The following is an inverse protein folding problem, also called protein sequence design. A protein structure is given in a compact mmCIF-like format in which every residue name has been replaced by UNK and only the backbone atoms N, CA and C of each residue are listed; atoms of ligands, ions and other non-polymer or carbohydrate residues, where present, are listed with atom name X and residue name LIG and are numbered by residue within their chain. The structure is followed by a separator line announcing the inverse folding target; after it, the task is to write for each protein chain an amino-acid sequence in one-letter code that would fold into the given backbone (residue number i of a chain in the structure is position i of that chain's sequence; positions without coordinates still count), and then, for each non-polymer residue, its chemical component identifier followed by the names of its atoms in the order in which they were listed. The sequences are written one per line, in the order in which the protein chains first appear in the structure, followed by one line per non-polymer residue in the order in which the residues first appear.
data_IF_862973799875
#
_entry.id   IF_862973799875
#
_cell.length_a   1.000
_cell.length_b   1.000
_cell.length_c   1.000
_cell.angle_alpha   90.00
_cell.angle_beta   90.00
_cell.angle_gamma   90.00
#
_symmetry.space_group_name_H-M   'P 1'
#
loop_
_entity.id
_entity.type
_entity.pdbx_description
1 polymer ?
#
# COMPACT_ATOMS: atom_id res chain seq x y z
N UNK A 1 18.17 -5.53 -6.49
CA UNK A 1 17.34 -6.34 -5.47
C UNK A 1 15.97 -5.51 -5.24
N UNK A 2 14.92 -6.14 -4.96
CA UNK A 2 13.16 -5.09 -4.80
C UNK A 2 13.61 -4.16 -3.78
N UNK A 3 14.18 -3.93 -2.56
CA UNK A 3 14.77 -3.16 -1.92
C UNK A 3 15.24 -1.93 -2.41
N UNK A 4 16.17 -2.05 -3.42
CA UNK A 4 16.68 -1.01 -3.60
C UNK A 4 15.62 -0.29 -5.11
N UNK A 5 14.98 -0.88 -5.45
CA UNK A 5 13.58 -0.60 -6.01
C UNK A 5 12.43 -0.15 -5.89
N UNK A 6 11.97 -0.50 -4.54
CA UNK A 6 11.37 -0.27 -3.51
C UNK A 6 11.31 1.09 -3.26
N UNK A 7 12.65 1.36 -2.55
CA UNK A 7 13.04 2.45 -1.88
C UNK A 7 13.11 3.63 -3.14
N UNK A 8 13.18 3.63 -4.73
CA UNK A 8 13.67 4.35 -5.53
C UNK A 8 11.75 4.30 -5.82
N UNK A 9 11.35 4.00 -6.37
CA UNK A 9 9.98 4.11 -6.08
C UNK A 9 9.08 4.83 -5.24
N UNK A 10 9.45 4.44 -4.09
CA UNK A 10 9.10 5.33 -2.94
C UNK A 10 9.46 6.85 -3.11
N UNK A 11 10.30 7.28 -2.93
CA UNK A 11 11.07 8.37 -3.12
C UNK A 11 11.40 9.02 -4.00
N UNK A 12 10.85 8.86 -5.22
CA UNK A 12 10.29 8.99 -6.47
C UNK A 12 9.10 9.31 -6.73
N UNK A 13 8.10 8.75 -6.52
CA UNK A 13 6.83 8.68 -6.90
C UNK A 13 5.40 8.88 -5.44
N UNK A 14 5.93 8.93 -4.13
CA UNK A 14 5.17 9.17 -3.05
C UNK A 14 5.26 9.64 -2.69
N UNK A 15 6.61 10.14 -1.66
CA UNK A 15 6.66 11.22 -0.95
C UNK A 15 7.16 12.17 -1.44
N UNK A 16 6.39 13.72 -1.29
CA UNK A 16 6.83 14.73 -1.56
C UNK A 16 7.82 14.99 -1.05
N UNK A 17 8.60 14.66 0.03
CA UNK A 17 9.88 15.09 1.20
C UNK A 17 10.43 13.89 1.30
N UNK A 18 11.40 13.14 0.61
CA UNK A 18 11.56 11.98 1.00
C UNK A 18 13.23 12.40 2.31
N UNK A 19 13.43 11.52 2.94
CA UNK A 19 14.30 11.52 4.47
C UNK A 19 15.54 12.05 2.91
N UNK A 20 16.45 12.95 3.34
CA UNK A 20 18.13 12.93 2.95
C UNK A 20 19.25 11.87 3.31
N UNK A 21 18.48 11.32 4.46
CA UNK A 21 20.03 10.92 5.24
C UNK A 21 20.23 9.58 4.23
N UNK A 22 21.62 8.68 4.14
CA UNK A 22 21.58 7.56 3.85
C UNK A 22 20.91 6.59 3.98
N UNK A 23 20.50 5.48 3.27
CA UNK A 23 19.62 4.91 3.60
C UNK A 23 20.11 3.56 3.55
N UNK A 24 19.92 2.84 5.09
CA UNK A 24 20.91 1.23 5.02
C UNK A 24 19.97 0.30 4.47
N UNK A 25 20.31 -0.16 3.26
CA UNK A 25 19.81 -0.87 2.76
C UNK A 25 19.58 -2.59 3.14
N UNK A 26 20.76 -2.61 4.26
CA UNK A 26 20.47 -4.32 4.96
C UNK A 26 19.11 -3.66 5.84
N UNK A 27 19.25 -2.83 6.68
CA UNK A 27 17.81 -2.64 7.27
C UNK A 27 16.24 -2.57 6.38
N UNK A 28 16.69 -2.16 5.15
CA UNK A 28 15.51 -2.49 4.31
C UNK A 28 15.29 -4.03 3.83
N UNK A 29 16.61 -4.96 3.95
CA UNK A 29 16.29 -6.08 3.42
C UNK A 29 15.71 -7.03 4.69
N UNK A 30 15.78 -6.42 5.77
CA UNK A 30 15.23 -7.57 7.16
C UNK A 30 14.16 -6.90 7.00
N UNK A 31 13.83 -5.98 6.93
CA UNK A 31 12.26 -5.53 6.94
C UNK A 31 11.42 -6.43 5.94
N UNK A 32 11.70 -6.11 5.02
CA UNK A 32 10.83 -6.74 3.93
C UNK A 32 10.99 -8.43 4.35
N UNK A 33 12.17 -8.88 4.63
CA UNK A 33 12.26 -10.33 5.74
C UNK A 33 11.06 -10.54 6.59
N UNK A 34 11.07 -9.64 7.06
CA UNK A 34 9.86 -10.15 8.32
C UNK A 34 8.46 -9.53 7.57
N UNK A 35 8.29 -8.61 6.73
CA UNK A 35 7.21 -8.62 6.12
C UNK A 35 6.75 -10.32 5.21
N UNK A 36 7.67 -10.74 4.92
CA UNK A 36 7.43 -11.95 3.97
C UNK A 36 7.01 -12.60 4.86
N UNK A 37 7.59 -13.10 5.89
CA UNK A 37 7.52 -13.99 7.46
C UNK A 37 5.93 -13.53 8.51
N UNK A 38 5.45 -12.58 8.02
CA UNK A 38 4.43 -12.54 8.85
C UNK A 38 2.99 -12.82 7.71
N UNK A 39 2.30 -13.70 8.11
CA UNK A 39 0.61 -13.92 7.85
C UNK A 39 -0.14 -12.63 7.77
N UNK A 40 0.26 -11.55 8.59
CA UNK A 40 -0.91 -9.85 8.79
C UNK A 40 -0.55 -9.58 7.28
N UNK A 41 1.09 -9.30 7.02
CA UNK A 41 1.04 -7.93 5.90
C UNK A 41 1.65 -8.79 5.23
N UNK A 42 1.30 -8.31 3.92
CA UNK A 42 1.95 -8.53 2.39
C UNK A 42 2.41 -7.24 1.60
N UNK A 43 3.40 -7.01 1.18
CA UNK A 43 3.96 -6.15 0.18
C UNK A 43 3.65 -7.02 -1.45
N UNK A 44 2.91 -6.38 -2.07
CA UNK A 44 2.61 -6.67 -3.39
C UNK A 44 3.07 -6.04 -3.75
N UNK A 45 3.93 -6.29 -5.48
CA UNK A 45 4.71 -5.72 -6.49
C UNK A 45 3.85 -6.24 -7.64
N UNK A 46 4.14 -5.19 -8.75
CA UNK A 46 4.14 -5.69 -10.18
C UNK A 46 5.25 -5.29 -10.45
N UNK A 47 5.64 -6.22 -11.50
CA UNK A 47 7.24 -6.60 -12.54
C UNK A 47 6.74 -6.17 -13.47
N UNK A 48 7.85 -5.68 -14.41
CA UNK A 48 7.84 -5.41 -15.48
C UNK A 48 9.01 -5.69 -16.26
N UNK A 49 9.59 -6.64 -16.71
CA UNK A 49 10.87 -7.27 -17.73
C UNK A 49 12.38 -6.67 -16.62
N UNK A 50 12.17 -7.19 -15.02
CA UNK A 50 12.55 -7.20 -14.11
C UNK A 50 12.66 -5.93 -13.69
N UNK A 51 11.53 -5.00 -13.47
CA UNK A 51 11.47 -3.88 -13.13
C UNK A 51 10.17 -3.73 -11.97
N UNK A 52 10.15 -3.13 -10.87
CA UNK A 52 8.96 -3.14 -10.01
C UNK A 52 8.38 -2.08 -10.55
N UNK A 53 7.55 -1.81 -10.95
CA UNK A 53 6.68 -0.49 -11.50
C UNK A 53 5.67 0.20 -10.37
N UNK A 54 4.70 -0.85 -9.61
CA UNK A 54 4.03 -0.58 -8.81
C UNK A 54 4.23 -1.32 -7.70
N UNK A 55 3.71 -0.77 -6.14
CA UNK A 55 3.51 -1.80 -4.98
C UNK A 55 2.50 -1.25 -4.48
N UNK A 56 1.68 -2.34 -3.40
CA UNK A 56 1.04 -1.55 -2.65
C UNK A 56 1.25 -2.68 -0.85
N UNK A 57 1.25 -2.15 -0.23
CA UNK A 57 1.42 -2.59 1.41
C UNK A 57 0.14 -2.92 2.38
N UNK A 58 -0.64 -3.99 2.52
CA UNK A 58 -1.80 -4.50 2.68
C UNK A 58 -1.29 -4.85 4.01
N UNK A 59 -2.12 -4.72 5.19
CA UNK A 59 -1.78 -5.05 6.86
C UNK A 59 -3.15 -5.71 7.22
N UNK A 60 -3.38 -6.82 7.95
CA UNK A 60 -4.09 -7.46 8.50
C UNK A 60 -4.59 -6.90 9.64
N UNK A 61 -5.04 -6.02 10.64
CA UNK A 61 -5.63 -6.13 11.93
C UNK A 61 -6.75 -6.61 12.72
N UNK A 62 -6.00 -8.03 13.63
CA UNK A 62 -7.04 -8.20 14.34
C UNK A 62 -8.06 -6.77 15.06
N UNK A 63 -9.20 -7.74 15.50
CA UNK A 63 -10.38 -6.65 16.21
C UNK A 63 -11.26 -7.53 16.81
N UNK A 64 -11.67 -6.71 17.71
CA UNK A 64 -12.42 -7.77 18.32
C UNK A 64 -14.15 -6.99 18.32
N UNK A 65 -14.09 -6.30 17.57
CA UNK A 65 -15.62 -5.53 17.28
C UNK A 65 -16.22 -6.76 16.11
N UNK A 66 -17.22 -7.01 15.93
CA UNK A 66 -17.82 -7.80 14.46
C UNK A 66 -17.59 -9.14 14.67
N UNK A 67 -17.92 -10.23 15.73
CA UNK A 67 -17.34 -11.45 15.90
C UNK A 67 -15.89 -11.53 16.04
N UNK A 68 -15.34 -10.57 16.11
CA UNK A 68 -13.70 -11.07 15.88
C UNK A 68 -13.41 -11.00 15.07
N UNK A 69 -13.78 -10.60 13.75
CA UNK A 69 -13.39 -10.37 12.30
C UNK A 69 -12.26 -9.38 12.52
N UNK A 70 -11.36 -9.76 11.62
CA UNK A 70 -10.36 -8.35 11.27
C UNK A 70 -10.13 -7.86 10.07
N UNK A 71 -9.92 -6.56 10.22
CA UNK A 71 -9.87 -5.69 8.93
C UNK A 71 -8.50 -5.30 8.58
N UNK A 72 -8.27 -4.78 6.87
CA UNK A 72 -7.32 -4.77 6.43
C UNK A 72 -6.83 -3.21 6.40
N UNK A 73 -5.74 -2.77 6.56
CA UNK A 73 -5.58 -1.16 5.60
C UNK A 73 -4.31 -1.46 4.40
N UNK A 74 -4.81 -0.33 3.50
CA UNK A 74 -3.71 -0.38 2.59
C UNK A 74 -2.92 1.01 2.76
N UNK A 75 -1.65 0.48 2.32
CA UNK A 75 -0.06 1.65 2.88
C UNK A 75 -0.22 1.36 1.40
N UNK A 76 0.85 2.74 0.90
CA UNK A 76 1.73 3.01 0.34
C UNK A 76 1.31 2.18 -1.32
N UNK A 77 0.54 2.65 -1.79
CA UNK A 77 0.08 2.92 -3.07
C UNK A 77 0.82 3.59 -4.01
N UNK A 78 1.59 3.10 -4.47
CA UNK A 78 2.13 3.64 -6.16
C UNK A 78 2.79 3.22 -7.29
N UNK A 79 2.87 3.87 -8.23
CA UNK A 79 3.13 3.35 -9.68
C UNK A 79 4.05 4.56 -10.35
N UNK A 80 5.29 3.63 -10.57
CA UNK A 80 6.13 4.96 -11.71
C UNK A 80 5.57 5.58 -12.63
N UNK A 81 5.68 6.57 -12.51
CA UNK A 81 5.38 7.81 -13.42
C UNK A 81 5.38 7.19 -14.89
N UNK A 82 5.75 6.74 -15.46
CA UNK A 82 5.56 6.49 -17.11
C UNK A 82 4.98 4.88 -17.20
N UNK A 83 4.22 4.18 -15.96
CA UNK A 83 3.35 2.97 -15.84
C UNK A 83 2.16 3.21 -15.56
N UNK A 84 1.83 4.30 -15.07
CA UNK A 84 0.64 4.80 -14.89
C UNK A 84 -0.34 4.71 -15.94
N UNK A 85 -2.23 4.66 -15.49
CA UNK A 85 -2.83 4.41 -16.29
C UNK A 85 -2.77 2.82 -17.37
N UNK A 86 -2.05 1.80 -16.85
CA UNK A 86 -1.62 0.80 -17.51
C UNK A 86 -2.51 -0.33 -16.61
N UNK A 87 -3.72 -0.43 -15.28
CA UNK A 87 -4.08 -1.35 -14.31
C UNK A 87 -2.95 -1.93 -13.49
N UNK A 88 -2.01 -1.57 -13.32
CA UNK A 88 -0.71 -2.41 -12.49
C UNK A 88 -1.43 -1.70 -10.96
N UNK A 89 -1.51 -0.60 -10.37
CA UNK A 89 -2.32 -0.31 -9.31
C UNK A 89 -3.37 -1.23 -8.63
N UNK A 90 -5.05 -1.12 -9.95
CA UNK A 90 -5.60 -1.61 -9.29
C UNK A 90 -5.67 -2.78 -9.42
N UNK A 91 -4.57 -3.76 -10.46
CA UNK A 91 -4.38 -5.24 -10.00
C UNK A 91 -4.05 -5.44 -8.69
N UNK A 92 -3.02 -4.52 -8.35
CA UNK A 92 -2.65 -4.94 -7.20
C UNK A 92 -3.65 -4.65 -5.80
N UNK A 93 -4.55 -3.83 -6.10
CA UNK A 93 -5.71 -3.87 -5.59
C UNK A 93 -6.33 -4.50 -5.01
N UNK A 94 -6.65 -5.21 -5.77
CA UNK A 94 -7.50 -6.60 -5.99
C UNK A 94 -7.04 -7.54 -5.13
N UNK A 95 -5.62 -7.84 -5.62
CA UNK A 95 -5.03 -8.39 -4.65
C UNK A 95 -4.89 -8.50 -3.23
N UNK A 96 -4.84 -7.23 -2.56
CA UNK A 96 -5.11 -6.84 -1.34
C UNK A 96 -6.06 -7.24 -0.63
N UNK A 97 -7.45 -6.99 -1.57
CA UNK A 97 -8.63 -7.17 -1.35
C UNK A 97 -9.19 -8.56 -1.29
N UNK A 98 -8.26 -9.52 -2.30
CA UNK A 98 -8.38 -11.37 -2.10
C UNK A 98 -7.59 -11.95 -0.70
N UNK A 99 -6.18 -11.23 -0.30
CA UNK A 99 -5.54 -11.29 0.95
C UNK A 99 -6.35 -11.06 1.89
N UNK A 100 -7.06 -9.84 2.08
CA UNK A 100 -8.37 -9.44 3.45
C UNK A 100 -9.34 -10.45 3.40
N UNK A 101 -10.00 -10.57 1.98
CA UNK A 101 -10.82 -11.84 2.38
C UNK A 101 -10.65 -13.54 2.60
N UNK A 102 -8.89 -13.43 2.39
CA UNK A 102 -8.55 -14.67 2.55
C UNK A 102 -8.28 -14.92 4.25
N UNK A 103 -8.42 -13.51 5.01
CA UNK A 103 -8.21 -13.50 6.59
C UNK A 103 -9.56 -13.30 6.91
N UNK A 104 -10.76 -13.42 6.64
CA UNK A 104 -11.94 -13.24 6.90
C UNK A 104 -12.34 -11.41 7.15
N UNK A 105 -11.34 -11.05 6.49
CA UNK A 105 -11.77 -8.90 6.95
C UNK A 105 -13.37 -8.51 7.08
N UNK A 106 -13.86 -8.08 7.69
CA UNK A 106 -15.08 -7.30 7.40
C UNK A 106 -15.22 -5.85 6.24
N UNK A 107 -14.11 -5.11 6.37
CA UNK A 107 -13.11 -4.04 5.70
C UNK A 107 -11.93 -4.33 5.17
N UNK A 108 -11.44 -3.05 3.92
CA UNK A 108 -10.71 -2.58 3.90
C UNK A 108 -10.80 -1.56 3.78
N UNK A 109 -9.43 -0.50 4.37
CA UNK A 109 -9.87 0.85 4.05
C UNK A 109 -8.08 1.37 3.73
N UNK A 110 -7.85 2.38 3.38
CA UNK A 110 -6.78 3.72 3.25
C UNK A 110 -6.93 4.80 3.19
N UNK A 111 -6.08 5.37 3.71
CA UNK A 111 -6.08 7.02 3.29
C UNK A 111 -5.30 7.46 2.24
N UNK A 112 -5.58 8.39 1.73
CA UNK A 112 -5.12 9.62 1.03
C UNK A 112 -4.74 10.90 1.12
N UNK A 113 -4.00 11.31 1.21
CA UNK A 113 -3.58 12.95 1.27
C UNK A 113 -3.69 13.64 -0.18
N UNK A 114 -4.35 13.21 -0.92
CA UNK A 114 -4.33 13.77 -2.01
C UNK A 114 -5.85 14.27 -2.21
N UNK A 115 -5.89 15.28 -2.71
CA UNK A 115 -7.48 16.08 -3.28
C UNK A 115 -8.08 16.18 -4.46
N UNK A 116 -7.11 15.50 -5.49
CA UNK A 116 -7.28 15.37 -6.49
C UNK A 116 -8.52 14.37 -7.02
N UNK A 117 -9.80 14.73 -7.99
CA UNK A 117 -11.00 13.85 -8.24
C UNK A 117 -10.18 13.08 -8.88
N UNK A 118 -9.09 12.95 -9.83
CA UNK A 118 -9.02 11.91 -10.58
C UNK A 118 -8.09 10.86 -9.67
N UNK A 119 -7.70 10.75 -8.28
CA UNK A 119 -7.01 10.12 -7.26
C UNK A 119 -8.28 9.12 -6.93
N UNK A 120 -9.41 10.30 -6.14
CA UNK A 120 -10.24 9.80 -5.63
C UNK A 120 -11.18 8.95 -6.55
N UNK A 121 -11.57 9.39 -8.19
CA UNK A 121 -12.11 8.64 -8.97
C UNK A 121 -11.76 7.41 -9.01
N UNK A 122 -9.96 7.19 -9.14
CA UNK A 122 -9.21 5.91 -8.91
C UNK A 122 -9.60 4.87 -8.15
N UNK A 123 -9.96 5.40 -7.02
CA UNK A 123 -10.23 4.20 -5.64
C UNK A 123 -11.84 4.28 -5.80
N UNK A 124 -13.03 5.07 -6.19
CA UNK A 124 -14.08 4.41 -6.29
C UNK A 124 -14.14 3.64 -7.86
N UNK A 125 -13.53 3.66 -8.55
CA UNK A 125 -12.90 2.38 -9.77
C UNK A 125 -12.88 1.52 -9.28
N UNK A 126 -12.11 1.18 -8.42
CA UNK A 126 -11.73 0.39 -7.69
C UNK A 126 -12.36 -0.27 -6.45
N UNK A 127 -13.81 0.60 -5.88
CA UNK A 127 -14.83 -0.16 -5.53
C UNK A 127 -15.09 0.53 -4.08
N UNK A 128 -13.81 1.52 -3.84
CA UNK A 128 -13.46 2.09 -2.29
C UNK A 128 -14.75 3.38 -2.49
N UNK A 129 -15.41 3.48 -1.31
CA UNK A 129 -16.24 4.90 -1.35
C UNK A 129 -15.32 5.63 -0.46
N UNK A 130 -15.86 6.71 -1.06
CA UNK A 130 -15.16 7.41 -0.20
C UNK A 130 -15.67 8.97 0.63
N UNK A 131 -15.35 9.91 1.84
CA UNK A 131 -16.04 10.59 2.20
C UNK A 131 -16.44 9.84 3.47
N UNK A 132 -16.54 8.98 3.69
CA UNK A 132 -17.73 8.11 4.83
C UNK A 132 -17.07 8.39 6.43
N UNK A 133 -15.39 8.41 6.33
CA UNK A 133 -14.95 8.65 7.24
C UNK A 133 -13.93 10.06 7.75
N UNK A 134 -13.76 10.68 8.18
CA UNK A 134 -13.06 11.90 8.82
C UNK A 134 -11.40 10.84 9.23
N UNK A 135 -10.19 11.83 8.87
CA UNK A 135 -9.32 11.00 9.15
C UNK A 135 -8.75 12.11 10.60
N UNK A 136 -7.93 11.87 11.29
CA UNK A 136 -7.34 13.00 12.48
C UNK A 136 -6.32 12.20 12.35
N UNK A 137 -5.06 12.76 11.94
CA UNK A 137 -3.82 12.70 12.00
C UNK A 137 -2.90 13.36 13.40
N UNK A 138 -2.23 12.92 14.40
CA UNK A 138 -1.30 13.58 15.11
C UNK A 138 -0.21 13.09 14.64
N UNK A 139 0.75 13.85 13.80
CA UNK A 139 2.54 13.37 13.43
C UNK A 139 3.22 12.84 14.74
N UNK A 140 4.25 12.30 15.49
CA UNK A 140 4.57 12.43 16.46
C UNK A 140 6.36 12.91 15.91
N UNK A 141 7.44 13.66 16.83
CA UNK A 141 8.28 13.67 16.89
C UNK A 141 9.42 12.30 16.20
#
# INVERSE_FOLDING_TARGET
SDAEQLKKLYFEYLTAFPPTEEQNMETWREMIREFYDNEFIKLLVCEVDGIVVSTVHVTVIKNLTLNLRPYAVIENVVTHGSYRCMGYASALLEEATLFAKSHNCYKVFLETGSNKESTLNFYRNNGFATGLKHSCLKKLP
#
